data_IF_829901951738
#
_entry.id   IF_829901951738
#
_cell.length_a   1.000
_cell.length_b   1.000
_cell.length_c   1.000
_cell.angle_alpha   90.00
_cell.angle_beta   90.00
_cell.angle_gamma   90.00
#
_symmetry.space_group_name_H-M   'P 1'
#
loop_
_entity.id
_entity.type
_entity.pdbx_description
1 polymer ?
#
# COMPACT_ATOMS: atom_id res chain seq x y z
N UNK A 1 -11.34 -4.23 15.92
CA UNK A 1 -11.20 -4.42 14.46
C UNK A 1 -11.73 -3.32 13.74
N UNK A 2 -11.02 -2.65 13.17
CA UNK A 2 -10.94 -1.91 11.99
C UNK A 2 -12.17 -2.14 11.11
N UNK A 3 -13.48 -1.14 10.81
CA UNK A 3 -14.34 -1.85 10.16
C UNK A 3 -13.65 -0.81 8.67
N UNK A 4 -13.74 -1.58 7.49
CA UNK A 4 -13.58 -0.56 6.28
C UNK A 4 -14.71 0.30 6.10
N UNK A 5 -14.95 1.00 6.64
CA UNK A 5 -15.75 2.53 6.50
C UNK A 5 -14.69 3.23 5.40
N UNK A 6 -15.62 3.29 4.18
CA UNK A 6 -15.46 4.28 3.24
C UNK A 6 -15.41 5.27 3.53
N UNK A 7 -14.43 6.39 3.01
CA UNK A 7 -14.59 7.73 3.50
C UNK A 7 -13.60 8.82 2.59
N UNK A 8 -14.03 9.99 2.29
CA UNK A 8 -13.15 10.77 1.53
C UNK A 8 -12.20 11.99 3.10
N UNK A 9 -11.23 11.75 2.40
CA UNK A 9 -10.27 12.69 2.92
C UNK A 9 -10.12 14.14 2.20
N UNK A 10 -10.26 15.23 3.13
CA UNK A 10 -10.25 16.46 2.31
C UNK A 10 -8.80 17.03 3.01
N UNK A 11 -7.82 17.06 2.40
CA UNK A 11 -6.43 17.95 2.51
C UNK A 11 -6.66 19.18 2.55
N UNK A 12 -5.43 19.42 4.00
CA UNK A 12 -5.14 20.80 4.33
C UNK A 12 -4.22 21.15 3.19
N UNK A 13 -3.05 20.38 3.20
CA UNK A 13 -2.57 21.08 1.51
C UNK A 13 -2.67 20.01 0.44
N UNK A 14 -3.65 20.67 -0.46
CA UNK A 14 -3.80 19.66 -1.55
C UNK A 14 -2.59 19.76 -2.93
N UNK A 15 -2.03 21.16 -2.68
CA UNK A 15 -0.81 20.49 -3.47
C UNK A 15 0.49 19.80 -3.35
N UNK A 16 0.13 19.48 -2.24
CA UNK A 16 1.56 17.94 -2.07
C UNK A 16 0.25 16.94 -2.25
N UNK A 17 -0.83 16.84 -2.99
CA UNK A 17 -1.45 15.31 -3.09
C UNK A 17 -1.08 14.89 -4.32
N UNK A 18 -0.41 14.30 -4.81
CA UNK A 18 -0.10 13.56 -6.50
C UNK A 18 -1.52 12.67 -7.13
N UNK A 19 -2.79 13.61 -7.63
CA UNK A 19 -3.48 13.05 -8.07
C UNK A 19 -4.64 13.97 -8.07
N UNK A 20 -5.77 13.72 -7.78
CA UNK A 20 -7.28 14.33 -7.55
C UNK A 20 -7.27 14.52 -6.45
N UNK A 21 -7.26 15.42 -5.43
CA UNK A 21 -7.42 16.14 -4.22
C UNK A 21 -8.49 16.01 -3.55
N UNK A 22 -9.69 16.37 -4.86
CA UNK A 22 -11.42 16.11 -4.66
C UNK A 22 -11.59 14.57 -3.91
N UNK A 23 -11.06 13.76 -4.65
CA UNK A 23 -11.28 12.17 -4.59
C UNK A 23 -10.49 11.79 -4.45
N UNK A 24 -9.73 11.70 -2.67
CA UNK A 24 -9.34 10.76 -1.97
C UNK A 24 -9.92 9.83 -1.38
N UNK A 25 -9.93 8.52 -1.16
CA UNK A 25 -10.74 7.80 -0.84
C UNK A 25 -10.05 6.87 0.27
N UNK A 26 -10.45 6.97 1.29
CA UNK A 26 -10.11 6.18 2.68
C UNK A 26 -10.37 4.90 2.71
N UNK A 27 -10.13 4.00 2.74
CA UNK A 27 -10.93 2.58 3.05
C UNK A 27 -11.03 2.47 4.53
N UNK A 28 -10.27 2.55 5.63
CA UNK A 28 -10.31 2.09 7.05
C UNK A 28 -9.90 3.36 7.76
N UNK A 29 -9.89 3.32 8.71
CA UNK A 29 -9.17 4.21 9.95
C UNK A 29 -8.25 4.55 9.79
N UNK A 30 -7.06 3.49 9.06
CA UNK A 30 -5.71 3.24 9.69
C UNK A 30 -5.71 3.68 8.17
N UNK A 31 -6.01 3.89 7.05
CA UNK A 31 -5.24 4.49 6.13
C UNK A 31 -5.63 6.13 5.88
N UNK A 32 -6.96 6.61 6.22
CA UNK A 32 -7.16 7.71 7.04
C UNK A 32 -5.99 8.38 7.94
N UNK A 33 -5.50 7.72 8.75
CA UNK A 33 -4.78 8.47 9.66
C UNK A 33 -3.47 8.17 8.92
N UNK A 34 -3.48 7.89 8.05
CA UNK A 34 -1.87 7.90 6.91
C UNK A 34 -1.90 9.07 6.20
N UNK A 35 -3.16 9.29 5.48
CA UNK A 35 -3.56 10.02 4.32
C UNK A 35 -2.91 11.61 5.68
N UNK A 36 -3.63 11.65 7.05
CA UNK A 36 -3.51 13.02 7.75
C UNK A 36 -2.21 13.36 8.00
N UNK A 37 -1.02 12.21 8.36
CA UNK A 37 0.23 11.94 8.27
C UNK A 37 0.97 12.53 7.41
N UNK A 38 0.24 11.94 6.06
CA UNK A 38 1.38 12.59 4.65
C UNK A 38 0.97 13.75 4.41
N UNK A 39 -0.34 14.23 4.45
CA UNK A 39 -0.61 15.90 4.79
C UNK A 39 -0.02 16.91 5.59
N UNK A 40 0.14 16.20 6.68
CA UNK A 40 0.94 17.84 7.62
C UNK A 40 2.40 17.19 8.36
N UNK A 41 3.09 15.83 7.22
CA UNK A 41 4.39 15.80 7.45
C UNK A 41 5.07 17.29 6.71
N UNK A 42 5.87 17.71 7.09
CA UNK A 42 6.48 18.66 6.61
C UNK A 42 7.63 18.14 5.68
N UNK A 43 8.49 16.43 6.50
CA UNK A 43 9.31 15.96 5.43
C UNK A 43 8.82 14.97 4.14
N UNK A 44 7.29 14.85 4.15
CA UNK A 44 6.93 14.32 3.30
C UNK A 44 6.50 15.22 1.64
N UNK A 45 6.59 15.73 1.18
CA UNK A 45 6.82 16.32 0.17
C UNK A 45 5.81 16.28 -1.24
N UNK A 46 5.50 14.75 -1.49
CA UNK A 46 4.30 14.27 -2.44
C UNK A 46 3.75 13.57 -1.57
N UNK A 47 2.53 12.74 -1.95
CA UNK A 47 2.06 11.63 -1.18
C UNK A 47 0.96 11.13 -2.57
N UNK A 48 0.46 10.06 -2.28
CA UNK A 48 -0.52 9.58 -3.83
C UNK A 48 -1.48 8.39 -2.95
N UNK A 49 -2.76 8.27 -3.25
CA UNK A 49 -3.60 7.13 -2.54
C UNK A 49 -3.80 6.32 -3.55
N UNK A 50 -3.79 5.45 -4.18
CA UNK A 50 -4.21 4.63 -5.11
C UNK A 50 -4.35 5.36 -6.22
N UNK A 51 -3.04 6.02 -6.74
CA UNK A 51 -3.45 6.81 -7.87
C UNK A 51 -2.55 5.93 -9.05
N UNK A 52 -1.84 5.09 -8.55
CA UNK A 52 -0.40 4.20 -9.69
C UNK A 52 -0.63 2.96 -9.91
N UNK A 53 -0.31 2.28 -10.32
CA UNK A 53 0.04 0.76 -10.54
C UNK A 53 1.71 0.37 -10.53
N UNK A 54 1.80 -0.59 -10.38
CA UNK A 54 3.02 -1.67 -10.60
C UNK A 54 2.75 -2.63 -11.06
N UNK A 55 3.29 -3.22 -12.25
CA UNK A 55 3.08 -4.44 -13.39
C UNK A 55 3.95 -5.27 -12.50
N UNK A 56 3.09 -6.36 -12.60
CA UNK A 56 3.48 -7.24 -11.79
C UNK A 56 3.57 -8.61 -12.24
N UNK A 57 4.42 -9.80 -12.51
CA UNK A 57 3.96 -11.29 -12.79
C UNK A 57 3.75 -11.72 -11.61
N UNK A 58 2.27 -12.61 -11.84
CA UNK A 58 1.76 -12.98 -10.74
C UNK A 58 2.63 -14.59 -11.12
N UNK A 59 2.62 -15.63 -9.71
CA UNK A 59 3.25 -16.55 -9.75
C UNK A 59 2.05 -17.72 -9.75
N UNK A 60 0.71 -17.38 -9.89
CA UNK A 60 -0.43 -18.02 -10.10
C UNK A 60 -0.54 -18.43 -11.67
N UNK A 61 -0.59 -17.62 -12.07
CA UNK A 61 -0.85 -17.20 -13.87
C UNK A 61 0.00 -17.21 -14.31
N UNK A 62 1.22 -16.96 -14.12
CA UNK A 62 2.37 -16.65 -14.93
C UNK A 62 1.98 -15.42 -15.80
N UNK A 63 0.82 -14.42 -15.46
CA UNK A 63 0.36 -13.67 -16.37
C UNK A 63 0.87 -12.04 -15.65
N UNK A 64 1.13 -11.22 -16.36
CA UNK A 64 1.40 -9.67 -15.75
C UNK A 64 0.17 -8.93 -15.19
N UNK A 65 0.05 -8.39 -14.10
CA UNK A 65 -1.06 -7.58 -13.47
C UNK A 65 -1.22 -6.73 -12.72
N UNK A 66 -1.68 -5.96 -12.59
CA UNK A 66 -1.20 -4.55 -11.74
C UNK A 66 -1.80 -4.75 -10.36
N UNK A 67 -0.46 -3.87 -9.86
CA UNK A 67 -0.31 -4.22 -8.33
C UNK A 67 -0.83 -2.61 -7.93
N UNK A 68 -2.04 -2.31 -7.64
CA UNK A 68 -2.21 -0.80 -6.96
C UNK A 68 -1.74 -0.91 -5.31
N UNK A 69 -0.57 0.43 -4.66
CA UNK A 69 -0.01 -0.23 -3.68
C UNK A 69 -1.12 1.01 -3.07
N UNK A 70 -1.61 0.89 -1.36
CA UNK A 70 -2.26 1.80 -0.80
C UNK A 70 -1.78 3.47 -0.91
N UNK A 71 -0.72 3.56 -0.40
CA UNK A 71 0.36 4.63 -1.13
C UNK A 71 1.31 5.04 -1.70
N UNK A 72 1.54 6.13 -2.14
CA UNK A 72 3.03 6.66 -2.73
C UNK A 72 3.91 7.53 -2.08
N UNK A 73 5.19 7.77 -1.54
CA UNK A 73 5.11 9.26 -0.69
C UNK A 73 6.92 9.68 -0.98
N UNK A 74 7.15 10.87 -1.38
CA UNK A 74 7.96 11.51 -1.60
C UNK A 74 8.67 12.04 -0.15
N UNK A 75 9.67 11.63 -0.07
CA UNK A 75 10.07 12.16 1.66
C UNK A 75 11.59 12.99 1.53
N UNK A 76 11.86 13.76 2.20
CA UNK A 76 13.22 14.53 2.53
C UNK A 76 13.78 13.96 3.96
N UNK A 77 14.55 12.75 3.65
CA UNK A 77 15.16 12.54 4.77
C UNK A 77 16.13 14.05 5.18
N UNK A 78 16.68 13.50 6.86
CA UNK A 78 17.78 14.12 7.55
C UNK A 78 18.69 14.46 6.60
N UNK A 79 19.44 13.49 5.61
CA UNK A 79 20.00 13.85 4.89
C UNK A 79 20.47 15.27 3.82
N UNK A 80 18.92 15.25 3.82
CA UNK A 80 18.43 16.02 2.56
C UNK A 80 18.54 15.63 1.43
N UNK A 81 18.74 14.19 1.27
CA UNK A 81 18.28 12.98 0.08
C UNK A 81 16.50 13.30 -0.42
N UNK A 82 16.00 13.22 -1.16
CA UNK A 82 14.83 12.96 -1.71
C UNK A 82 14.62 11.42 -2.37
N UNK A 83 13.62 10.44 -1.42
CA UNK A 83 13.91 9.27 -1.52
C UNK A 83 11.97 9.32 -1.76
N UNK A 84 11.78 8.05 -2.76
CA UNK A 84 9.90 7.33 -2.90
C UNK A 84 9.83 6.13 -2.18
N UNK A 85 9.11 6.39 -1.47
CA UNK A 85 8.42 4.82 -0.91
C UNK A 85 7.21 4.49 -1.21
N UNK A 86 6.89 3.20 -1.64
CA UNK A 86 5.57 2.68 -1.71
C UNK A 86 5.19 2.07 -0.07
N UNK A 87 3.71 2.46 -0.19
CA UNK A 87 3.49 2.22 1.61
C UNK A 87 2.41 1.14 1.22
N UNK A 88 2.32 0.00 2.10
CA UNK A 88 1.03 -0.65 2.34
C UNK A 88 0.64 -0.66 3.73
N UNK A 89 -0.76 -0.81 3.70
CA UNK A 89 -1.19 -0.89 5.53
C UNK A 89 -1.66 -2.15 5.62
N UNK A 90 -1.05 -3.03 6.05
CA UNK A 90 -1.77 -4.60 6.52
C UNK A 90 -1.89 -4.82 7.82
N UNK A 91 -2.90 -5.45 8.28
CA UNK A 91 -2.46 -6.33 9.12
C UNK A 91 -1.04 -7.36 9.63
N UNK A 92 -0.32 -6.85 10.91
CA UNK A 92 0.52 -7.51 10.63
C UNK A 92 0.50 -9.01 10.59
N UNK A 93 -0.76 -9.72 10.72
CA UNK A 93 -0.67 -10.79 10.17
C UNK A 93 -0.24 -11.17 8.68
N UNK A 94 -0.84 -10.50 7.96
CA UNK A 94 -0.25 -10.87 6.36
C UNK A 94 1.20 -9.89 6.07
N UNK A 95 1.91 -9.62 6.84
CA UNK A 95 3.32 -9.71 6.63
C UNK A 95 4.49 -10.36 6.74
N UNK A 96 3.42 -11.91 7.09
CA UNK A 96 4.31 -13.13 7.24
C UNK A 96 3.71 -13.83 7.07
N UNK A 97 4.59 -14.94 6.44
CA UNK A 97 4.22 -16.05 6.06
C UNK A 97 2.98 -17.21 6.75
N UNK A 98 2.08 -17.55 6.39
CA UNK A 98 0.99 -18.43 6.62
C UNK A 98 1.78 -19.32 7.70
N UNK A 99 1.21 -19.69 9.01
CA UNK A 99 1.99 -20.92 9.81
C UNK A 99 1.35 -21.98 9.17
N UNK A 100 1.96 -23.14 9.25
CA UNK A 100 2.00 -23.83 8.67
C UNK A 100 1.15 -24.95 9.76
N UNK A 101 0.41 -25.73 9.16
CA UNK A 101 -0.74 -26.47 9.49
C UNK A 101 -0.81 -27.91 9.51
N UNK A 102 -0.62 -28.88 10.36
CA UNK A 102 -0.80 -30.11 10.33
C UNK A 102 -2.21 -30.57 9.44
N UNK A 103 -3.13 -29.96 9.05
CA UNK A 103 -4.22 -30.19 7.98
C UNK A 103 -4.86 -28.98 6.99
N UNK A 104 -4.20 -29.41 5.76
CA UNK A 104 -4.34 -28.70 4.58
C UNK A 104 -5.97 -28.31 4.02
N UNK A 105 -6.71 -27.12 4.85
CA UNK A 105 -7.99 -26.86 4.11
C UNK A 105 -7.76 -25.98 2.64
N UNK A 106 -9.05 -25.38 2.87
CA UNK A 106 -9.39 -24.58 1.47
C UNK A 106 -8.37 -23.18 1.84
N UNK A 107 -8.99 -22.65 3.33
CA UNK A 107 -8.49 -21.08 3.81
C UNK A 107 -6.54 -21.19 3.86
N UNK A 108 -6.59 -22.78 4.21
CA UNK A 108 -4.90 -22.77 4.37
C UNK A 108 -4.37 -22.43 3.08
N UNK A 109 -5.23 -23.06 2.13
CA UNK A 109 -4.29 -22.61 0.56
C UNK A 109 -4.65 -21.39 -0.16
N UNK A 110 -5.56 -21.39 0.33
CA UNK A 110 -5.64 -19.25 -0.23
C UNK A 110 -4.76 -18.60 0.74
N UNK A 111 -4.49 -18.72 1.94
CA UNK A 111 -3.73 -17.67 2.55
C UNK A 111 -1.84 -18.08 1.97
N UNK A 112 -1.77 -19.06 1.54
CA UNK A 112 -0.47 -19.45 0.40
C UNK A 112 -0.46 -19.00 -0.41
N UNK A 113 -1.13 -18.98 -1.49
CA UNK A 113 -1.41 -18.27 -2.66
C UNK A 113 -1.63 -16.56 -2.35
N UNK A 114 -2.20 -16.33 -1.45
CA UNK A 114 -2.34 -14.67 -0.99
C UNK A 114 -0.66 -14.36 -1.06
N UNK A 115 -0.43 -15.04 -0.04
CA UNK A 115 0.89 -14.85 0.45
C UNK A 115 2.23 -14.76 -0.99
N UNK A 116 1.94 -15.41 -1.44
CA UNK A 116 2.94 -15.78 -3.03
C UNK A 116 2.46 -14.13 -4.03
N UNK A 117 1.43 -14.11 -3.98
CA UNK A 117 0.91 -13.34 -4.65
C UNK A 117 1.50 -11.88 -4.19
N UNK A 118 1.66 -11.73 -2.78
CA UNK A 118 1.91 -10.60 -1.90
C UNK A 118 3.41 -10.30 -2.20
N UNK A 119 3.91 -11.66 -2.13
CA UNK A 119 5.67 -11.34 -2.41
C UNK A 119 6.25 -11.22 -3.51
N UNK A 120 5.23 -11.41 -4.71
CA UNK A 120 5.78 -10.62 -6.04
C UNK A 120 5.04 -9.38 -6.32
N UNK A 121 4.24 -9.04 -5.66
CA UNK A 121 3.71 -7.35 -5.34
C UNK A 121 5.16 -6.56 -4.93
N UNK A 122 5.89 -7.05 -3.96
CA UNK A 122 6.41 -6.56 -2.86
C UNK A 122 8.09 -6.33 -3.68
N UNK A 123 7.87 -7.11 -4.15
CA UNK A 123 9.65 -7.38 -5.11
C UNK A 123 9.45 -6.78 -6.31
N UNK A 124 8.36 -6.93 -6.86
CA UNK A 124 7.95 -5.67 -8.13
C UNK A 124 8.45 -3.88 -7.24
N UNK A 125 7.66 -3.42 -6.36
CA UNK A 125 7.27 -2.51 -5.72
C UNK A 125 8.98 -1.63 -5.27
N UNK A 126 9.36 -2.88 -4.96
CA UNK A 126 11.25 -2.49 -4.32
C UNK A 126 11.84 -2.37 -5.87
N UNK A 127 11.93 -3.02 -6.60
CA UNK A 127 12.52 -2.84 -8.09
C UNK A 127 11.86 -1.73 -8.47
N UNK A 128 10.67 -0.91 -8.51
CA UNK A 128 9.85 0.38 -8.58
C UNK A 128 11.05 1.32 -8.10
N UNK A 129 11.04 1.11 -6.64
CA UNK A 129 11.72 2.05 -5.91
C UNK A 129 13.32 1.99 -6.37
#
# INVERSE_FOLDING_TARGET
MAESIKSKYSPSFPKKYKGNPNNIICRSSWERKFCRYCDLNENILEWGSEEFFIPYISPLDKRVHKYFPDFIIKVKESTGQIKTYVVEVKPKRQTQPPKQRKRVTKSYLYECKTWEVNKAKWKAAVEFC
#
